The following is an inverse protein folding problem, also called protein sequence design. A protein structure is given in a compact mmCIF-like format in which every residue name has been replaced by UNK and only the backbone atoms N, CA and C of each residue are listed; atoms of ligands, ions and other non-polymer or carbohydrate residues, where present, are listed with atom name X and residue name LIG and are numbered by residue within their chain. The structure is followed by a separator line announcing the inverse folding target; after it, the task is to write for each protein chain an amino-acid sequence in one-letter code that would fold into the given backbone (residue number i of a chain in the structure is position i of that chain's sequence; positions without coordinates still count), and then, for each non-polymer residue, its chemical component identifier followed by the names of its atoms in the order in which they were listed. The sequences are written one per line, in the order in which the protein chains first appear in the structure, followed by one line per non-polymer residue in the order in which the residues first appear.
data_IF_393716596438
#
_entry.id   IF_393716596438
#
_cell.length_a   1.000
_cell.length_b   1.000
_cell.length_c   1.000
_cell.angle_alpha   90.00
_cell.angle_beta   90.00
_cell.angle_gamma   90.00
#
_symmetry.space_group_name_H-M   'P 1'
#
loop_
_entity.id
_entity.type
_entity.pdbx_description
1 polymer ?
#
# COMPACT_ATOMS: atom_id res chain seq x y z
N UNK A 1 -16.21 -4.27 -4.01
CA UNK A 1 -16.90 -4.03 -3.32
C UNK A 1 -17.81 -4.67 -2.42
N UNK A 2 -17.91 -4.45 -1.26
CA UNK A 2 -19.18 -5.32 -0.64
C UNK A 2 -19.84 -3.95 0.06
N UNK A 3 -21.08 -4.01 0.29
CA UNK A 3 -22.20 -3.39 1.29
C UNK A 3 -22.95 -3.86 1.92
N UNK A 4 -22.73 -3.34 3.08
CA UNK A 4 -23.88 -3.85 4.03
C UNK A 4 -24.68 -2.93 4.01
N UNK A 5 -26.60 -3.53 3.88
CA UNK A 5 -27.32 -2.95 3.95
C UNK A 5 -28.09 -3.72 5.61
N UNK A 6 -28.44 -1.82 5.95
CA UNK A 6 -28.57 -2.15 7.63
C UNK A 6 -30.27 -2.68 7.60
N UNK A 7 -30.41 -3.17 8.91
CA UNK A 7 -31.75 -3.78 8.91
C UNK A 7 -33.02 -2.60 8.86
N UNK A 8 -34.08 -2.94 8.57
CA UNK A 8 -35.05 -1.57 8.85
C UNK A 8 -34.89 -1.26 10.22
N UNK A 9 -35.15 0.61 10.36
CA UNK A 9 -35.10 0.60 11.55
C UNK A 9 -36.22 0.24 12.59
N UNK A 10 -35.80 0.14 13.91
CA UNK A 10 -37.67 -0.49 14.28
C UNK A 10 -38.03 1.10 15.44
N UNK A 11 -37.77 1.76 15.66
CA UNK A 11 -38.78 3.02 15.65
C UNK A 11 -39.53 3.94 14.04
N UNK A 12 -40.59 3.62 14.59
CA UNK A 12 -41.21 4.57 13.79
C UNK A 12 -41.89 6.00 13.84
N UNK A 13 -40.73 6.23 14.61
CA UNK A 13 -41.07 7.76 15.07
C UNK A 13 -39.90 8.23 15.86
N UNK A 14 -39.41 9.69 15.24
CA UNK A 14 -38.20 10.45 15.72
C UNK A 14 -37.03 10.18 14.82
N UNK A 15 -35.98 10.97 14.88
CA UNK A 15 -34.67 10.75 13.95
C UNK A 15 -34.49 9.39 14.43
N UNK A 16 -33.52 8.69 13.45
CA UNK A 16 -32.65 7.86 13.46
C UNK A 16 -31.18 7.75 12.34
N UNK A 17 -30.60 7.45 12.98
CA UNK A 17 -29.02 6.73 12.47
C UNK A 17 -28.71 5.32 12.06
N UNK A 18 -28.85 5.38 10.74
CA UNK A 18 -28.69 3.97 10.36
C UNK A 18 -27.19 3.73 9.74
N UNK A 19 -26.48 3.17 10.20
CA UNK A 19 -25.08 2.79 9.98
C UNK A 19 -25.12 1.39 8.89
N UNK A 20 -23.78 1.69 7.89
CA UNK A 20 -23.72 0.79 6.94
C UNK A 20 -21.95 0.69 6.35
N UNK A 21 -21.71 -0.32 6.80
CA UNK A 21 -20.41 -0.42 6.73
C UNK A 21 -20.18 -0.83 5.03
N UNK A 22 -18.81 -0.41 4.00
CA UNK A 22 -18.58 -0.44 2.77
C UNK A 22 -17.12 -1.37 3.03
N UNK A 23 -17.00 -2.28 2.76
CA UNK A 23 -15.85 -3.12 2.87
C UNK A 23 -15.73 -3.05 1.66
N UNK A 24 -14.06 -1.83 1.26
CA UNK A 24 -13.35 -2.69 -0.45
C UNK A 24 -12.24 -3.04 0.30
N UNK A 25 -11.48 -4.41 -0.51
CA UNK A 25 -10.80 -5.11 -0.06
C UNK A 25 -9.73 -5.30 -1.90
N UNK A 26 -8.56 -4.76 -2.08
CA UNK A 26 -8.20 -5.17 -3.59
C UNK A 26 -8.21 -6.65 -4.06
N UNK A 27 -8.76 -6.91 -5.11
CA UNK A 27 -8.67 -7.68 -6.09
C UNK A 27 -7.77 -8.37 -7.05
N UNK A 28 -6.57 -8.17 -7.01
CA UNK A 28 -5.70 -8.73 -7.62
C UNK A 28 -5.08 -9.95 -8.73
N UNK A 29 -5.41 -9.44 -10.29
CA UNK A 29 -5.29 -10.87 -10.76
C UNK A 29 -4.08 -11.53 -10.99
N UNK A 30 -3.91 -12.73 -10.70
CA UNK A 30 -2.53 -13.44 -11.29
C UNK A 30 -2.15 -14.15 -12.45
N UNK A 31 -1.86 -14.36 -13.48
CA UNK A 31 -1.81 -14.96 -14.85
C UNK A 31 -0.78 -16.16 -14.16
N UNK A 32 -1.26 -17.58 -14.63
CA UNK A 32 -0.69 -18.80 -14.03
C UNK A 32 1.04 -18.59 -14.51
N UNK A 33 1.83 -18.27 -14.92
CA UNK A 33 3.14 -18.17 -14.64
C UNK A 33 3.46 -17.65 -14.09
N UNK A 34 2.89 -16.42 -13.00
CA UNK A 34 3.38 -15.76 -11.85
C UNK A 34 3.20 -16.35 -10.76
N UNK A 35 2.06 -17.52 -10.45
CA UNK A 35 1.90 -18.38 -9.46
C UNK A 35 2.69 -18.64 -8.44
N UNK A 36 3.65 -19.29 -8.68
CA UNK A 36 4.90 -19.87 -7.77
C UNK A 36 6.10 -18.95 -7.50
N UNK A 37 6.13 -17.57 -7.99
CA UNK A 37 6.91 -16.73 -8.25
C UNK A 37 6.67 -15.92 -7.09
N UNK A 38 5.68 -15.62 -6.74
CA UNK A 38 5.63 -14.85 -5.50
C UNK A 38 5.61 -14.82 -4.25
N UNK A 39 5.94 -15.67 -3.61
CA UNK A 39 6.71 -15.97 -2.08
C UNK A 39 8.08 -15.07 -1.92
N UNK A 40 8.07 -14.66 -1.14
CA UNK A 40 9.71 -13.63 -1.54
C UNK A 40 9.87 -13.00 -2.13
N UNK A 41 8.89 -12.02 -3.16
CA UNK A 41 9.71 -11.58 -4.03
C UNK A 41 9.77 -9.88 -3.62
N UNK A 42 8.80 -9.78 -2.45
CA UNK A 42 9.13 -8.25 -1.93
C UNK A 42 11.15 -8.03 -1.24
N UNK A 43 11.61 -9.43 -1.39
CA UNK A 43 13.04 -9.53 -1.59
C UNK A 43 13.83 -8.52 -2.78
N UNK A 44 13.05 -8.77 -3.48
CA UNK A 44 13.69 -7.93 -4.95
C UNK A 44 13.26 -6.15 -5.13
N UNK A 45 12.85 -6.05 -4.28
CA UNK A 45 12.55 -4.34 -4.08
C UNK A 45 13.62 -3.63 -4.10
N UNK A 46 13.81 -2.39 -4.56
CA UNK A 46 15.11 -1.94 -4.59
C UNK A 46 14.92 -0.33 -4.13
N UNK A 47 16.04 0.19 -3.37
CA UNK A 47 16.34 1.48 -2.88
C UNK A 47 16.93 1.99 -3.97
N UNK A 48 16.74 2.92 -4.86
CA UNK A 48 18.03 3.57 -5.63
C UNK A 48 18.17 5.31 -5.16
N UNK A 49 18.85 5.23 -5.22
CA UNK A 49 19.38 7.07 -4.82
C UNK A 49 20.10 7.77 -6.45
N UNK A 50 19.14 8.86 -7.09
CA UNK A 50 19.31 9.82 -8.08
C UNK A 50 18.74 11.25 -7.74
N UNK A 51 19.69 12.22 -7.97
CA UNK A 51 19.63 13.69 -7.33
C UNK A 51 19.08 13.59 -6.28
N UNK A 52 19.92 13.14 -5.09
CA UNK A 52 19.54 13.93 -3.73
C UNK A 52 18.18 12.79 -3.40
N UNK A 53 17.49 12.20 -4.12
CA UNK A 53 16.29 11.83 -3.58
C UNK A 53 16.43 10.22 -3.70
N UNK A 54 15.81 9.73 -2.80
CA UNK A 54 15.78 8.12 -2.79
C UNK A 54 14.33 7.54 -3.48
N UNK A 55 14.50 6.79 -4.15
CA UNK A 55 13.41 6.10 -5.15
C UNK A 55 13.34 4.47 -4.42
N UNK A 56 11.77 4.23 -4.39
CA UNK A 56 11.63 2.59 -3.63
C UNK A 56 11.35 2.35 -5.22
N UNK A 57 11.69 1.30 -5.85
CA UNK A 57 11.56 0.58 -7.39
C UNK A 57 11.01 -0.71 -7.13
N UNK A 58 9.55 -1.39 -7.59
CA UNK A 58 9.58 -2.64 -7.92
C UNK A 58 9.70 -3.36 -8.98
N UNK A 59 11.02 -4.20 -9.22
CA UNK A 59 11.17 -4.63 -10.53
C UNK A 59 10.20 -5.65 -10.72
N UNK A 60 9.50 -6.33 -9.89
CA UNK A 60 8.60 -7.53 -9.85
C UNK A 60 7.25 -7.22 -10.78
N UNK A 61 6.76 -8.34 -10.88
CA UNK A 61 5.09 -8.56 -11.59
C UNK A 61 4.34 -8.26 -10.81
N UNK A 62 4.65 -8.71 -9.70
CA UNK A 62 3.53 -8.49 -8.16
C UNK A 62 3.13 -6.96 -7.57
N UNK A 63 2.39 -6.56 -6.98
CA UNK A 63 1.45 -5.37 -6.68
C UNK A 63 1.99 -6.01 -4.89
N UNK A 64 2.76 -4.83 -4.32
CA UNK A 64 2.70 -5.04 -2.79
C UNK A 64 2.04 -3.74 -2.07
N UNK A 65 1.45 -3.89 -1.04
CA UNK A 65 1.30 -2.92 0.06
C UNK A 65 2.58 -2.77 0.76
N UNK A 66 3.75 -1.96 0.74
CA UNK A 66 4.65 -1.53 1.68
C UNK A 66 4.17 -0.35 2.83
N UNK A 67 4.30 -0.86 3.99
CA UNK A 67 3.47 -0.53 5.42
C UNK A 67 4.21 0.36 6.09
N UNK A 68 6.17 0.79 5.32
CA UNK A 68 6.64 1.69 6.14
C UNK A 68 8.08 0.99 6.29
N UNK A 69 8.72 2.16 5.74
CA UNK A 69 10.49 1.97 5.31
C UNK A 69 11.29 2.44 6.80
N UNK A 70 12.22 1.14 7.15
CA UNK A 70 13.30 1.39 8.10
C UNK A 70 14.97 2.10 7.39
N UNK A 71 15.35 2.76 8.10
CA UNK A 71 17.10 2.75 7.71
C UNK A 71 17.68 2.76 8.99
N UNK A 72 18.28 1.36 9.21
CA UNK A 72 18.93 1.43 9.92
C UNK A 72 18.14 0.69 11.39
N UNK A 73 17.67 0.19 11.26
CA UNK A 73 16.28 0.15 11.83
C UNK A 73 15.46 0.87 12.37
N UNK A 74 15.78 1.97 12.13
CA UNK A 74 14.75 3.43 12.83
C UNK A 74 13.48 3.39 11.67
N UNK A 75 12.60 3.63 11.82
CA UNK A 75 11.51 3.79 10.78
C UNK A 75 11.66 5.59 10.40
N UNK A 76 11.69 5.50 9.21
CA UNK A 76 11.74 6.70 8.21
C UNK A 76 10.01 7.37 8.23
N UNK A 77 9.73 8.47 8.51
CA UNK A 77 8.47 9.32 8.45
C UNK A 77 8.34 9.99 7.02
N UNK A 78 7.25 9.14 6.28
CA UNK A 78 7.16 9.13 5.14
C UNK A 78 5.91 10.29 4.89
N UNK A 79 5.54 11.35 3.69
CA UNK A 79 4.44 11.83 3.75
C UNK A 79 3.20 10.72 3.79
N UNK A 80 2.59 11.69 3.70
CA UNK A 80 1.07 10.56 3.63
C UNK A 80 0.81 10.69 2.09
N UNK A 81 1.20 11.01 1.25
CA UNK A 81 0.80 11.08 -0.15
C UNK A 81 1.84 10.03 -0.58
N UNK A 82 3.53 10.10 -0.57
CA UNK A 82 4.32 8.82 -0.34
C UNK A 82 3.60 7.73 0.44
N UNK A 83 3.67 7.72 1.12
CA UNK A 83 2.90 6.41 2.11
C UNK A 83 1.55 5.22 0.90
N UNK A 84 0.44 6.44 0.62
CA UNK A 84 -0.29 5.91 0.26
C UNK A 84 -0.14 5.49 -1.80
N UNK A 85 1.08 6.12 -2.05
CA UNK A 85 1.50 5.60 -3.53
C UNK A 85 1.96 4.13 -2.84
N UNK A 86 3.12 4.27 -1.92
CA UNK A 86 3.84 2.46 -1.62
C UNK A 86 2.90 1.88 -1.28
N UNK A 87 1.47 2.21 -0.13
CA UNK A 87 0.81 1.00 -0.32
C UNK A 87 0.25 0.39 -1.07
N UNK A 88 -0.09 1.03 -2.37
CA UNK A 88 -0.42 0.17 -3.60
C UNK A 88 0.91 -0.04 -4.59
N UNK A 89 2.14 -0.29 -4.50
CA UNK A 89 2.99 -0.14 -5.54
C UNK A 89 2.97 -1.34 -6.33
N UNK A 90 2.44 -0.26 -7.63
CA UNK A 90 2.42 -1.20 -8.58
C UNK A 90 3.78 -2.12 -9.42
N UNK A 91 3.28 -3.14 -10.06
CA UNK A 91 4.23 -4.07 -11.24
C UNK A 91 5.33 -3.24 -11.67
N UNK A 92 6.71 -3.33 -12.06
CA UNK A 92 7.69 -2.48 -12.41
C UNK A 92 7.68 -0.67 -12.71
N UNK A 93 7.19 -0.20 -11.33
CA UNK A 93 6.90 1.50 -10.86
C UNK A 93 7.78 1.21 -10.35
N UNK A 94 8.08 2.79 -9.67
CA UNK A 94 9.23 3.29 -8.90
C UNK A 94 8.39 4.64 -8.28
N UNK A 95 8.31 4.85 -7.21
CA UNK A 95 8.05 5.62 -6.26
C UNK A 95 8.62 6.55 -5.45
N UNK A 96 9.03 8.05 -5.71
CA UNK A 96 9.97 8.43 -4.99
C UNK A 96 9.56 8.82 -3.63
N UNK A 97 10.35 8.20 -2.28
CA UNK A 97 10.61 8.82 -1.60
C UNK A 97 10.78 10.04 -0.38
N UNK A 98 11.43 11.13 -1.74
CA UNK A 98 11.78 12.38 -0.89
C UNK A 98 13.01 12.35 -0.75
N UNK A 99 13.63 13.40 -0.49
CA UNK A 99 14.78 13.48 0.37
C UNK A 99 15.00 12.55 1.78
N UNK A 100 15.15 11.49 1.80
CA UNK A 100 15.64 11.29 2.80
C UNK A 100 17.69 10.82 2.92
N UNK A 101 18.09 11.93 3.59
CA UNK A 101 19.45 11.92 4.15
C UNK A 101 19.71 10.24 4.30
N UNK A 102 19.99 9.38 3.87
CA UNK A 102 20.88 8.30 4.11
C UNK A 102 22.25 7.75 5.06
N UNK A 103 22.71 9.40 5.19
CA UNK A 103 24.00 9.13 6.26
C UNK A 103 24.01 8.93 7.76
N UNK A 104 23.98 6.97 7.32
CA UNK A 104 24.25 6.54 8.49
C UNK A 104 25.34 7.29 9.68
N UNK A 105 25.08 7.53 10.78
CA UNK A 105 26.60 7.20 11.51
C UNK A 105 26.81 5.79 12.01
#
# INVERSE_FOLDING_TARGET
NVQEIPPKPKASEGNVLAVAVNTKVKLIYRPKALVEGRRNAEKNLQITHRGGEAYLKNPTPYYFAVTGVKLNGQPVRLNDRVMNEIAQLAPKSEVALGKLSLNGT
#
